data_IF_685347738179
#
_entry.id   IF_685347738179
#
_cell.length_a   1.000
_cell.length_b   1.000
_cell.length_c   1.000
_cell.angle_alpha   90.00
_cell.angle_beta   90.00
_cell.angle_gamma   90.00
#
_symmetry.space_group_name_H-M   'P 1'
#
loop_
_entity.id
_entity.type
_entity.pdbx_description
1 polymer ?
#
# COMPACT_ATOMS: atom_id res chain seq x y z
N UNK A 1 -72.19 18.04 -14.96
CA UNK A 1 -72.12 19.43 -14.98
C UNK A 1 -70.59 19.40 -14.97
N UNK A 2 -69.64 20.13 -15.64
CA UNK A 2 -67.88 20.67 -15.55
C UNK A 2 -67.37 19.94 -15.54
N UNK A 3 -66.24 19.01 -16.55
CA UNK A 3 -65.62 19.64 -17.77
C UNK A 3 -64.32 20.44 -16.97
N UNK A 4 -63.03 20.20 -17.66
CA UNK A 4 -61.62 20.53 -17.39
C UNK A 4 -60.93 19.92 -16.33
N UNK A 5 -59.55 19.92 -16.25
CA UNK A 5 -58.44 20.08 -17.46
C UNK A 5 -57.15 19.12 -17.61
N UNK A 6 -56.97 18.80 -18.75
CA UNK A 6 -55.61 18.34 -18.83
C UNK A 6 -54.41 18.77 -18.44
N UNK A 7 -53.29 18.12 -18.18
CA UNK A 7 -52.04 17.89 -17.94
C UNK A 7 -51.16 16.52 -18.45
N UNK A 8 -50.70 16.59 -19.55
CA UNK A 8 -50.50 15.67 -20.21
C UNK A 8 -48.28 15.82 -19.69
N UNK A 9 -48.02 15.20 -19.20
CA UNK A 9 -46.58 15.16 -18.93
C UNK A 9 -45.93 14.13 -18.89
N UNK A 10 -45.32 13.91 -20.64
CA UNK A 10 -44.89 13.00 -20.98
C UNK A 10 -42.93 13.34 -20.75
N UNK A 11 -43.06 12.37 -19.79
CA UNK A 11 -41.68 11.71 -19.64
C UNK A 11 -41.13 10.75 -19.87
N UNK A 12 -40.73 10.01 -21.08
CA UNK A 12 -40.40 8.73 -21.27
C UNK A 12 -38.79 8.71 -21.36
N UNK A 13 -38.34 8.29 -20.60
CA UNK A 13 -36.89 8.01 -20.45
C UNK A 13 -36.64 6.83 -20.07
N UNK A 14 -36.52 5.29 -20.69
CA UNK A 14 -36.23 4.25 -20.51
C UNK A 14 -34.66 3.93 -20.59
N UNK A 15 -33.74 3.96 -19.23
CA UNK A 15 -32.75 3.73 -19.18
C UNK A 15 -32.50 1.93 -18.74
N UNK A 16 -32.69 0.90 -19.22
CA UNK A 16 -32.62 -0.09 -18.93
C UNK A 16 -31.07 -0.68 -18.79
N UNK A 17 -30.23 -0.79 -17.58
CA UNK A 17 -29.21 -1.07 -17.34
C UNK A 17 -29.77 -2.18 -16.56
N UNK A 18 -29.95 -3.56 -16.97
CA UNK A 18 -29.40 -5.08 -16.38
C UNK A 18 -28.09 -4.94 -16.19
N UNK A 19 -27.75 -5.25 -15.10
CA UNK A 19 -26.36 -5.12 -14.22
C UNK A 19 -26.75 -6.76 -13.96
N UNK A 20 -26.74 -7.93 -14.13
CA UNK A 20 -26.83 -9.18 -14.25
C UNK A 20 -25.01 -9.66 -13.47
N UNK A 21 -25.04 -9.20 -12.12
CA UNK A 21 -23.62 -10.15 -11.77
C UNK A 21 -23.89 -10.72 -10.47
N UNK A 22 -24.76 -12.18 -10.59
CA UNK A 22 -24.08 -12.84 -9.58
C UNK A 22 -23.04 -13.27 -8.97
N UNK A 23 -22.53 -12.83 -7.95
CA UNK A 23 -21.49 -13.07 -7.50
C UNK A 23 -21.72 -13.35 -5.79
N UNK A 24 -22.51 -14.04 -5.64
CA UNK A 24 -21.81 -14.91 -4.11
C UNK A 24 -20.72 -15.42 -3.84
N UNK A 25 -19.77 -14.90 -3.31
CA UNK A 25 -18.96 -15.35 -2.75
C UNK A 25 -18.11 -14.31 -1.70
N UNK A 26 -19.00 -14.67 -0.14
CA UNK A 26 -18.23 -15.12 0.77
C UNK A 26 -17.18 -14.85 0.71
N UNK A 27 -16.05 -13.33 0.62
CA UNK A 27 -15.08 -13.30 0.93
C UNK A 27 -14.95 -11.95 1.47
N UNK A 28 -14.32 -12.05 2.68
CA UNK A 28 -14.28 -10.92 3.55
C UNK A 28 -12.64 -10.06 3.58
N UNK A 29 -13.19 -9.32 2.32
CA UNK A 29 -12.09 -8.61 1.80
C UNK A 29 -12.03 -8.01 3.01
N UNK A 30 -10.83 -7.57 3.61
CA UNK A 30 -9.97 -7.09 3.87
C UNK A 30 -9.70 -5.55 3.56
N UNK A 31 -10.53 -4.83 2.67
CA UNK A 31 -10.34 -3.67 2.09
C UNK A 31 -9.53 -2.54 3.18
N UNK A 32 -8.29 -2.99 2.40
CA UNK A 32 -6.98 -1.87 3.32
C UNK A 32 -6.86 -0.89 2.14
N UNK A 33 -8.37 0.38 1.80
CA UNK A 33 -8.28 1.44 1.38
C UNK A 33 -7.15 2.38 2.98
N UNK A 34 -5.95 2.06 2.40
CA UNK A 34 -5.33 3.23 3.52
C UNK A 34 -4.74 3.96 1.83
N UNK A 35 -5.40 5.25 2.69
CA UNK A 35 -5.50 6.29 2.41
C UNK A 35 -3.94 6.48 2.23
N UNK A 36 -3.53 6.66 0.87
CA UNK A 36 -2.09 7.06 1.22
C UNK A 36 -2.03 8.65 1.55
N UNK A 37 -1.96 8.81 2.29
CA UNK A 37 -1.34 10.35 2.99
C UNK A 37 -0.09 10.52 2.34
N UNK A 38 -0.06 11.90 1.86
CA UNK A 38 1.25 12.81 0.65
C UNK A 38 2.17 12.79 2.02
N UNK A 39 2.97 12.03 1.76
CA UNK A 39 4.16 12.22 3.01
C UNK A 39 4.58 14.01 2.73
N UNK A 40 4.78 14.42 4.43
CA UNK A 40 5.27 15.57 4.26
C UNK A 40 6.50 15.57 4.37
N UNK A 41 7.44 16.08 3.49
CA UNK A 41 9.44 16.47 4.05
C UNK A 41 9.56 16.79 4.89
N UNK A 42 10.34 16.83 5.53
CA UNK A 42 10.58 17.21 7.14
C UNK A 42 11.84 18.11 6.63
N UNK A 43 12.40 18.42 6.04
CA UNK A 43 13.67 18.90 5.58
C UNK A 43 14.56 18.72 6.72
N UNK A 44 15.08 19.82 7.58
CA UNK A 44 16.38 19.37 8.25
C UNK A 44 15.79 18.38 9.55
N UNK A 45 14.65 18.26 10.23
CA UNK A 45 14.09 17.90 11.10
C UNK A 45 13.90 16.23 10.98
N UNK A 46 14.50 15.57 10.21
CA UNK A 46 14.20 14.17 10.26
C UNK A 46 13.83 13.46 11.78
N UNK A 47 13.18 12.46 12.22
CA UNK A 47 13.28 11.30 12.96
C UNK A 47 14.52 10.68 13.05
N UNK A 48 15.00 10.46 14.02
CA UNK A 48 15.27 9.23 14.53
C UNK A 48 14.92 7.71 14.84
N UNK A 49 15.57 6.77 13.62
CA UNK A 49 14.87 5.64 13.42
C UNK A 49 16.10 4.59 14.85
N UNK A 50 14.71 3.91 15.56
CA UNK A 50 15.72 2.93 16.68
C UNK A 50 16.19 2.49 15.76
N UNK A 51 17.18 1.77 16.24
CA UNK A 51 17.91 0.39 16.03
C UNK A 51 17.42 -0.57 15.53
N UNK A 52 16.43 -1.08 15.94
CA UNK A 52 15.27 -2.51 15.26
C UNK A 52 15.10 -2.26 14.37
N UNK A 53 14.39 -1.21 13.85
CA UNK A 53 13.87 -0.34 12.47
C UNK A 53 14.65 -0.19 11.61
N UNK A 54 16.12 0.51 12.03
CA UNK A 54 16.93 0.37 10.94
C UNK A 54 17.57 -0.86 10.33
N UNK A 55 17.88 -1.69 11.39
CA UNK A 55 17.77 -3.03 10.94
C UNK A 55 17.03 -3.59 10.04
N UNK A 56 15.66 -3.55 10.37
CA UNK A 56 14.42 -4.06 9.69
C UNK A 56 14.36 -3.63 8.43
N UNK A 57 14.53 -2.05 8.60
CA UNK A 57 14.04 -1.37 7.15
C UNK A 57 15.50 -2.23 6.05
N UNK A 58 16.57 -2.42 6.70
CA UNK A 58 18.05 -2.68 5.90
C UNK A 58 17.54 -4.33 5.40
N UNK A 59 16.89 -5.06 6.01
CA UNK A 59 16.80 -6.37 5.69
C UNK A 59 15.78 -6.45 4.48
N UNK A 60 14.24 -5.17 4.56
CA UNK A 60 13.83 -5.22 3.54
C UNK A 60 14.51 -4.56 2.09
N UNK A 61 15.51 -3.58 2.19
CA UNK A 61 15.99 -3.27 0.94
C UNK A 61 17.10 -4.24 0.20
N UNK A 62 17.22 -5.11 1.33
CA UNK A 62 18.28 -6.39 0.58
C UNK A 62 17.58 -7.28 0.55
N UNK A 63 16.73 -7.93 0.58
CA UNK A 63 15.77 -8.80 0.42
C UNK A 63 15.22 -7.96 -1.46
N UNK A 64 14.65 -7.35 -1.81
CA UNK A 64 14.32 -6.19 -2.46
C UNK A 64 15.61 -6.36 -3.92
N UNK A 65 16.85 -5.62 -3.56
CA UNK A 65 17.64 -5.92 -4.01
C UNK A 65 18.74 -7.02 -4.62
N UNK A 66 18.31 -8.08 -3.85
CA UNK A 66 18.87 -9.55 -3.58
C UNK A 66 18.03 -10.19 -4.57
N UNK A 67 16.42 -9.77 -4.98
CA UNK A 67 15.27 -10.32 -5.90
C UNK A 67 15.72 -9.97 -7.41
N UNK A 68 16.38 -8.51 -7.69
CA UNK A 68 16.56 -7.77 -8.76
C UNK A 68 17.14 -8.93 -10.04
N UNK A 69 17.57 -10.15 -9.73
CA UNK A 69 18.67 -11.49 -10.34
C UNK A 69 17.15 -12.31 -10.80
N UNK A 70 16.03 -12.12 -10.11
CA UNK A 70 15.14 -13.29 -9.90
C UNK A 70 13.77 -12.55 -10.40
N UNK A 71 13.98 -11.29 -10.89
CA UNK A 71 12.86 -10.75 -11.82
C UNK A 71 11.65 -11.40 -12.46
N UNK A 72 12.52 -12.19 -13.54
CA UNK A 72 11.10 -13.08 -14.50
C UNK A 72 10.64 -14.75 -13.43
N UNK A 73 11.65 -15.06 -12.67
CA UNK A 73 11.05 -15.82 -11.72
C UNK A 73 10.01 -15.95 -10.65
N UNK A 74 8.56 -15.97 -11.16
CA UNK A 74 7.51 -15.80 -9.89
C UNK A 74 7.58 -16.29 -9.23
N UNK A 75 7.96 -17.81 -8.58
CA UNK A 75 8.01 -18.01 -7.38
C UNK A 75 9.01 -17.61 -6.36
N UNK A 76 10.27 -17.08 -6.95
CA UNK A 76 10.91 -16.18 -6.43
C UNK A 76 10.69 -15.08 -5.91
N UNK A 77 9.95 -13.89 -6.64
CA UNK A 77 9.34 -12.95 -6.27
C UNK A 77 8.10 -13.31 -5.34
N UNK A 78 7.47 -14.31 -5.47
CA UNK A 78 6.46 -14.50 -4.26
C UNK A 78 6.86 -14.91 -2.51
N UNK A 79 8.34 -15.39 -3.21
CA UNK A 79 9.27 -15.60 -1.80
C UNK A 79 9.62 -14.37 -0.74
N UNK A 80 10.33 -13.69 -2.06
CA UNK A 80 10.67 -12.05 -1.63
C UNK A 80 9.32 -11.53 -0.96
N UNK A 81 7.93 -11.33 -1.44
CA UNK A 81 6.94 -10.87 -1.01
C UNK A 81 6.80 -11.14 0.35
N UNK A 82 6.48 -12.67 0.58
CA UNK A 82 6.29 -13.02 1.51
C UNK A 82 7.33 -12.65 3.26
N UNK A 83 8.62 -12.54 2.65
CA UNK A 83 9.35 -12.73 3.50
C UNK A 83 9.72 -11.26 4.27
N UNK A 84 8.88 -10.02 2.93
CA UNK A 84 9.09 -8.72 3.13
C UNK A 84 7.67 -8.50 4.48
N UNK A 85 6.75 -9.23 3.91
CA UNK A 85 5.27 -9.11 4.65
C UNK A 85 5.92 -9.47 6.02
N UNK A 86 6.39 -10.63 6.33
CA UNK A 86 6.76 -11.68 7.56
C UNK A 86 7.86 -10.06 8.30
N UNK A 87 8.76 -9.48 7.96
CA UNK A 87 9.51 -8.33 8.18
C UNK A 87 8.54 -6.64 8.77
N UNK A 88 8.16 -6.42 7.71
CA UNK A 88 6.92 -5.69 8.39
C UNK A 88 6.23 -6.24 9.30
N UNK A 89 5.33 -7.28 9.75
CA UNK A 89 4.72 -7.40 10.76
C UNK A 89 5.56 -7.58 12.03
N UNK A 90 6.63 -8.06 11.84
CA UNK A 90 7.51 -8.19 13.41
C UNK A 90 7.98 -6.43 13.71
N UNK A 91 7.74 -5.38 12.59
CA UNK A 91 8.06 -4.25 12.79
C UNK A 91 6.51 -3.71 13.94
N UNK A 92 5.51 -4.11 13.75
CA UNK A 92 4.62 -3.63 14.48
C UNK A 92 4.53 -4.12 15.56
N UNK A 93 5.48 -5.66 16.10
CA UNK A 93 5.49 -6.33 17.13
C UNK A 93 6.11 -5.58 18.15
N UNK A 94 7.30 -4.94 17.14
CA UNK A 94 7.93 -4.35 17.97
C UNK A 94 8.72 -2.94 18.08
N UNK A 95 7.53 -2.08 17.74
CA UNK A 95 7.51 -0.91 17.36
C UNK A 95 7.58 -0.15 18.67
N UNK A 96 8.73 1.13 18.65
CA UNK A 96 9.25 1.31 19.61
C UNK A 96 9.10 2.91 19.77
N UNK A 97 8.85 3.62 18.18
CA UNK A 97 9.36 5.17 18.31
C UNK A 97 8.35 5.67 19.10
N UNK A 98 8.86 7.36 18.97
CA UNK A 98 7.88 8.19 19.98
C UNK A 98 6.52 8.46 19.09
N UNK A 99 5.61 9.04 19.26
CA UNK A 99 4.30 9.15 18.88
C UNK A 99 3.96 9.59 17.39
N UNK A 100 5.06 10.90 17.43
CA UNK A 100 4.87 11.61 15.96
C UNK A 100 6.22 10.32 15.24
N UNK A 101 6.60 9.80 15.05
CA UNK A 101 7.43 9.29 14.33
C UNK A 101 7.02 8.10 13.95
N UNK A 102 6.34 7.40 15.29
CA UNK A 102 5.25 5.65 14.81
C UNK A 102 4.35 6.33 13.64
N UNK A 103 3.17 7.62 13.96
CA UNK A 103 2.67 8.07 12.94
C UNK A 103 3.20 8.22 11.45
N UNK A 104 3.95 9.24 11.31
CA UNK A 104 5.04 8.98 10.28
C UNK A 104 5.54 8.07 9.59
N UNK A 105 5.92 7.04 10.34
CA UNK A 105 6.11 5.73 9.45
C UNK A 105 4.84 5.04 8.90
N UNK A 106 4.09 4.72 9.92
CA UNK A 106 2.57 3.78 9.03
C UNK A 106 2.66 3.87 7.62
N UNK A 107 2.50 5.48 6.99
CA UNK A 107 2.54 5.15 5.15
C UNK A 107 3.42 4.34 4.60
N UNK A 108 4.41 4.78 5.37
CA UNK A 108 5.99 3.78 4.43
C UNK A 108 5.65 2.30 4.92
N UNK A 109 5.43 1.67 5.80
CA UNK A 109 5.22 0.68 6.01
C UNK A 109 4.16 0.29 5.51
N UNK A 110 2.85 0.78 5.23
CA UNK A 110 1.68 0.20 4.07
C UNK A 110 1.96 0.46 2.51
N UNK A 111 3.20 1.45 2.00
CA UNK A 111 3.36 1.35 1.15
C UNK A 111 4.15 -0.17 0.43
N UNK A 112 5.16 -0.07 1.15
CA UNK A 112 6.10 -1.38 1.01
C UNK A 112 5.24 -2.91 1.42
N UNK A 113 4.00 -2.96 2.59
CA UNK A 113 3.15 -4.07 2.23
C UNK A 113 2.28 -3.96 1.01
N UNK A 114 1.77 -3.11 -0.02
CA UNK A 114 1.41 -3.50 -0.66
C UNK A 114 2.13 -3.18 -1.97
N UNK A 115 3.22 -3.04 -1.83
CA UNK A 115 4.13 -3.71 -2.90
C UNK A 115 4.67 -5.01 -2.61
N UNK A 116 4.64 -5.33 -1.49
CA UNK A 116 5.25 -7.11 -0.74
C UNK A 116 3.47 -7.78 -1.51
N UNK A 117 2.86 -7.18 -1.27
CA UNK A 117 1.37 -7.72 -1.97
C UNK A 117 0.93 -8.46 -3.55
N UNK A 118 2.29 -7.12 -4.11
CA UNK A 118 2.06 -7.37 -5.71
C UNK A 118 2.79 -8.55 -5.74
N UNK A 119 4.25 -8.31 -4.93
CA UNK A 119 5.48 -9.48 -5.08
C UNK A 119 4.58 -10.90 -4.99
N UNK A 120 3.56 -10.95 -3.69
CA UNK A 120 2.94 -12.16 -3.52
C UNK A 120 2.28 -13.15 -5.06
N UNK A 121 1.79 -11.78 -4.88
CA UNK A 121 0.77 -12.35 -6.33
C UNK A 121 2.00 -12.37 -7.91
N UNK A 122 2.96 -12.23 -7.94
CA UNK A 122 4.13 -12.50 -8.97
C UNK A 122 4.45 -11.28 -9.77
N UNK A 123 3.75 -10.45 -9.07
CA UNK A 123 3.77 -9.07 -9.85
C UNK A 123 4.98 -8.04 -9.29
N UNK A 124 6.79 -8.87 -9.96
CA UNK A 124 7.53 -8.12 -10.46
C UNK A 124 7.49 -6.47 -10.38
N UNK A 125 7.03 -5.65 -11.12
CA UNK A 125 7.05 -4.71 -12.05
C UNK A 125 6.30 -3.70 -11.17
N UNK A 126 5.43 -3.86 -10.60
CA UNK A 126 4.19 -2.82 -9.45
C UNK A 126 5.01 -3.50 -8.17
N UNK A 127 5.40 -4.31 -7.92
CA UNK A 127 6.07 -4.52 -6.25
C UNK A 127 7.25 -3.46 -6.23
N UNK A 128 7.87 -3.71 -6.98
CA UNK A 128 9.16 -3.12 -6.91
C UNK A 128 9.17 -1.42 -6.90
N UNK A 129 8.14 -1.23 -7.60
CA UNK A 129 8.08 0.44 -7.81
C UNK A 129 7.62 1.11 -6.39
N UNK A 130 6.32 0.33 -6.01
CA UNK A 130 5.52 0.57 -5.00
C UNK A 130 6.64 0.51 -3.65
N UNK A 131 7.36 -0.69 -3.57
CA UNK A 131 8.42 -0.51 -2.54
C UNK A 131 9.73 1.02 -2.23
N UNK A 132 9.67 0.83 -3.82
CA UNK A 132 10.91 1.50 -3.68
C UNK A 132 10.73 3.70 -3.30
N UNK A 133 9.22 3.41 -4.05
CA UNK A 133 9.02 4.67 -3.86
C UNK A 133 8.59 5.25 -1.81
N UNK A 134 8.40 3.93 -1.58
CA UNK A 134 7.77 4.08 0.43
C UNK A 134 9.30 3.92 0.70
N UNK A 135 10.11 3.46 -0.13
CA UNK A 135 11.57 3.81 0.72
C UNK A 135 12.25 5.11 0.72
N UNK A 136 11.84 5.62 -0.96
CA UNK A 136 12.37 7.04 -0.88
C UNK A 136 11.38 8.21 0.29
N UNK A 137 9.99 8.07 0.55
CA UNK A 137 9.66 8.62 1.55
C UNK A 137 9.92 8.15 2.86
N UNK A 138 10.50 6.95 3.22
CA UNK A 138 11.40 6.74 4.46
C UNK A 138 12.37 7.70 4.82
N UNK A 139 13.21 7.75 3.46
CA UNK A 139 14.63 9.15 3.55
C UNK A 139 14.16 10.04 3.68
N UNK A 140 13.13 10.26 3.61
CA UNK A 140 12.93 12.03 3.72
C UNK A 140 12.04 12.37 5.27
N UNK A 141 11.67 11.56 5.34
CA UNK A 141 11.44 11.56 7.61
C UNK A 141 12.32 10.83 7.93
N UNK A 142 12.96 9.56 7.71
CA UNK A 142 13.79 9.25 9.03
C UNK A 142 15.69 10.05 8.56
N UNK A 143 16.24 10.13 9.75
CA UNK A 143 17.69 10.11 9.10
C UNK A 143 18.60 8.86 9.82
N UNK A 144 18.71 7.83 8.55
CA UNK A 144 18.70 6.51 9.14
C UNK A 144 20.70 6.41 8.24
N UNK A 145 21.09 7.07 9.31
CA UNK A 145 22.73 7.05 8.68
C UNK A 145 22.92 5.41 7.92
N UNK A 146 24.07 6.01 6.88
CA UNK A 146 24.58 5.08 5.85
C UNK A 146 23.07 4.54 4.83
N UNK A 147 21.98 5.38 5.32
CA UNK A 147 20.80 4.58 3.99
C UNK A 147 21.54 5.11 2.78
N UNK A 148 20.91 3.88 1.92
CA UNK A 148 21.56 4.10 0.51
C UNK A 148 20.24 2.98 -0.42
N UNK A 149 19.34 3.66 -0.55
CA UNK A 149 18.11 2.67 -1.42
C UNK A 149 18.12 2.64 -2.94
#
# INVERSE_FOLDING_TARGET
MNKLICIVLVITLNTAFSNEHNHSKDSKEHDHSISSGKVKDLGAKKFIPTEDLKIRMEKILNLVKKNKKNKDNKTEVKKVGKAISLVISDIFKTCKLEPDADEAIHPVLAGILTGSSAFEKGDYKTGLSRIHESLLDYEKLFSHEEWKH
#
